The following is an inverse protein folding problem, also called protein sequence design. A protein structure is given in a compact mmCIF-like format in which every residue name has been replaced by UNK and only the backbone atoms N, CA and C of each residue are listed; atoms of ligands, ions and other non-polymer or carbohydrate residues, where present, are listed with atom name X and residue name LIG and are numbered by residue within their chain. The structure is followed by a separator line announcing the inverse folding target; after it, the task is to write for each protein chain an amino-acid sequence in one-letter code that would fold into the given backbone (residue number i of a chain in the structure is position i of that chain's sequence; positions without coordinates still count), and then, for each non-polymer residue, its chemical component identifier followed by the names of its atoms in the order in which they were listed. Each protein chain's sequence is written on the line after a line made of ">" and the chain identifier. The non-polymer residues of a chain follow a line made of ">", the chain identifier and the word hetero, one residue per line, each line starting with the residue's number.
data_IF_640722507078
#
_entry.id   IF_640722507078
#
_cell.length_a   1.000
_cell.length_b   1.000
_cell.length_c   1.000
_cell.angle_alpha   90.00
_cell.angle_beta   90.00
_cell.angle_gamma   90.00
#
_symmetry.space_group_name_H-M   'P 1'
#
loop_
_entity.id
_entity.type
_entity.pdbx_description
1 polymer ?
#
# COMPACT_ATOMS: atom_id res chain seq x y z
N UNK A 1 -8.57 -19.58 -4.98
CA UNK A 1 -8.51 -19.47 -3.85
C UNK A 1 -7.06 -20.86 -3.47
N UNK A 2 -6.38 -20.77 -2.55
CA UNK A 2 -5.33 -21.93 -1.74
C UNK A 2 -6.38 -22.49 -1.35
N UNK A 3 -6.06 -24.11 -0.91
CA UNK A 3 -7.25 -24.79 -0.21
C UNK A 3 -6.07 -24.75 1.07
N UNK A 4 -5.35 -24.38 0.99
CA UNK A 4 -4.75 -24.80 2.05
C UNK A 4 -4.51 -23.00 3.28
N UNK A 5 -4.24 -21.78 2.69
CA UNK A 5 -4.42 -20.92 3.67
C UNK A 5 -5.31 -19.88 2.68
N UNK A 6 -6.16 -19.56 2.11
CA UNK A 6 -7.08 -19.09 1.24
C UNK A 6 -6.75 -17.85 0.53
N UNK A 7 -5.26 -18.14 0.52
CA UNK A 7 -4.94 -16.40 -0.60
C UNK A 7 -4.98 -16.44 -1.92
N UNK A 8 -5.24 -15.70 -2.45
CA UNK A 8 -5.03 -15.62 -3.90
C UNK A 8 -3.60 -15.59 -4.74
N UNK A 9 -3.61 -15.71 -5.96
CA UNK A 9 -1.62 -15.71 -6.68
C UNK A 9 -1.29 -14.29 -6.75
N UNK A 10 -1.74 -13.44 -6.94
CA UNK A 10 -1.14 -11.78 -6.68
C UNK A 10 -1.20 -11.47 -5.17
N UNK A 11 -2.02 -12.36 -4.16
CA UNK A 11 -1.35 -11.94 -3.00
C UNK A 11 0.14 -12.65 -2.28
N UNK A 12 0.40 -13.96 -2.96
CA UNK A 12 1.64 -14.85 -3.17
C UNK A 12 2.81 -13.96 -3.75
N UNK A 13 1.74 -13.31 -4.91
CA UNK A 13 3.25 -12.29 -5.89
C UNK A 13 3.56 -11.20 -4.87
N UNK A 14 2.46 -10.86 -4.61
CA UNK A 14 3.37 -9.02 -3.47
C UNK A 14 4.11 -10.02 -1.96
N UNK A 15 3.89 -10.62 -1.68
CA UNK A 15 4.77 -11.32 -0.56
C UNK A 15 5.92 -12.41 -1.22
N UNK A 16 6.33 -12.97 -2.27
CA UNK A 16 7.61 -12.88 -2.77
C UNK A 16 8.35 -11.79 -2.88
N UNK A 17 7.86 -10.65 -3.98
CA UNK A 17 8.31 -9.31 -3.85
C UNK A 17 8.86 -8.55 -2.80
N UNK A 18 7.92 -8.62 -1.47
CA UNK A 18 8.02 -8.06 -0.37
C UNK A 18 9.24 -8.80 0.21
N UNK A 19 9.16 -10.11 0.70
CA UNK A 19 10.27 -10.95 1.04
C UNK A 19 12.27 -11.05 0.39
N UNK A 20 11.83 -10.57 -1.03
CA UNK A 20 13.05 -10.41 -2.29
C UNK A 20 13.30 -9.07 -1.67
N UNK A 21 13.12 -7.63 -1.64
CA UNK A 21 13.28 -6.68 -1.24
C UNK A 21 13.05 -6.41 0.47
N UNK A 22 12.75 -6.76 1.05
CA UNK A 22 12.64 -6.67 2.26
C UNK A 22 12.62 -7.85 3.29
N UNK A 23 13.32 -8.71 3.17
CA UNK A 23 13.68 -9.83 4.36
C UNK A 23 13.19 -9.52 5.68
N UNK A 24 13.63 -8.61 5.87
CA UNK A 24 13.76 -7.30 7.69
C UNK A 24 12.13 -7.31 7.52
N UNK A 25 10.99 -7.20 6.52
CA UNK A 25 9.53 -7.00 6.92
C UNK A 25 9.79 -6.82 8.24
N UNK A 26 9.35 -7.88 8.78
CA UNK A 26 8.85 -8.46 10.51
C UNK A 26 9.35 -6.77 11.29
N UNK A 27 10.46 -6.35 11.20
CA UNK A 27 11.10 -5.28 11.95
C UNK A 27 10.95 -3.78 11.50
N UNK A 28 9.53 -4.10 10.51
CA UNK A 28 9.45 -2.66 10.03
C UNK A 28 7.88 -1.70 10.77
N UNK A 29 8.12 -0.50 10.43
CA UNK A 29 6.92 0.01 10.54
C UNK A 29 6.09 0.29 9.41
N UNK A 30 4.88 -0.32 9.52
CA UNK A 30 4.25 -0.82 8.23
C UNK A 30 2.67 -0.39 7.88
N UNK A 31 2.53 0.71 7.40
CA UNK A 31 0.97 0.55 6.83
C UNK A 31 0.70 -0.36 5.90
N UNK A 32 -0.80 -0.99 6.29
CA UNK A 32 -1.83 -1.16 5.23
C UNK A 32 -3.05 -0.77 5.21
N UNK A 33 -3.48 -0.18 3.98
CA UNK A 33 -4.58 0.74 3.52
C UNK A 33 -5.63 -0.91 3.50
N UNK A 34 -6.85 -0.60 3.98
CA UNK A 34 -7.63 -1.82 3.26
C UNK A 34 -7.62 -3.54 3.74
N UNK A 35 -6.98 -3.69 4.80
CA UNK A 35 -6.49 -5.01 4.90
C UNK A 35 -7.49 -5.94 5.29
N UNK A 36 -8.04 -7.09 4.00
CA UNK A 36 -9.08 -7.85 3.93
C UNK A 36 -8.77 -9.67 3.70
N UNK A 37 -7.55 -9.28 3.66
CA UNK A 37 -6.59 -10.72 3.09
C UNK A 37 -6.28 -11.08 4.58
N UNK A 38 -6.26 -12.58 3.34
CA UNK A 38 -4.87 -13.64 4.35
C UNK A 38 -3.54 -13.23 4.44
N UNK A 39 -2.89 -12.66 3.67
CA UNK A 39 -1.97 -11.70 3.37
C UNK A 39 -1.83 -10.78 4.47
N UNK A 40 -2.93 -9.93 4.91
CA UNK A 40 -3.07 -9.33 6.17
C UNK A 40 -2.65 -9.89 6.92
N UNK A 41 -3.29 -10.64 7.47
CA UNK A 41 -3.35 -11.02 8.51
C UNK A 41 -1.92 -11.62 9.06
N UNK A 42 -1.11 -11.94 7.98
CA UNK A 42 0.06 -12.68 8.64
C UNK A 42 1.26 -11.12 8.99
N UNK A 43 0.98 -10.41 8.16
CA UNK A 43 1.19 -8.95 8.47
C UNK A 43 1.38 -8.87 9.44
N UNK A 44 -0.04 -8.43 10.33
CA UNK A 44 -0.88 -8.20 11.61
C UNK A 44 0.02 -8.95 13.09
N UNK A 45 -0.10 -10.44 12.34
CA UNK A 45 0.81 -11.08 13.53
C UNK A 45 2.27 -11.30 13.58
N UNK A 46 2.85 -10.77 12.48
CA UNK A 46 4.35 -11.34 12.31
C UNK A 46 5.00 -10.06 12.56
N UNK A 47 4.86 -8.56 12.33
CA UNK A 47 5.16 -7.00 12.41
C UNK A 47 4.72 -6.57 13.55
N UNK A 48 5.37 -6.31 14.88
CA UNK A 48 4.76 -5.11 15.96
C UNK A 48 4.60 -3.94 15.23
N UNK A 49 5.47 -3.73 14.47
CA UNK A 49 5.16 -2.15 13.77
C UNK A 49 3.83 -1.72 13.25
N UNK A 50 3.48 -2.82 12.38
CA UNK A 50 1.70 -2.73 11.62
C UNK A 50 0.73 -2.23 12.22
N UNK A 51 0.71 -1.53 10.74
CA UNK A 51 -1.03 -0.12 11.66
C UNK A 51 -1.98 -0.58 10.10
N UNK A 52 -3.35 -0.56 10.79
CA UNK A 52 -4.21 -1.29 9.25
C UNK A 52 -5.09 0.35 9.14
N UNK A 53 -5.26 0.73 8.33
CA UNK A 53 -6.56 1.66 7.83
C UNK A 53 -7.50 1.40 7.13
N UNK A 54 -8.79 1.90 7.33
CA UNK A 54 -9.57 1.77 6.42
C UNK A 54 -10.08 3.59 6.06
N UNK A 55 -10.87 3.16 4.86
CA UNK A 55 -11.66 4.77 4.62
C UNK A 55 -12.89 4.60 5.35
N UNK A 56 -13.29 5.19 6.47
CA UNK A 56 -14.52 5.15 7.17
C UNK A 56 -14.86 6.97 7.59
N UNK A 57 -15.69 7.48 6.86
CA UNK A 57 -15.66 8.51 7.15
C UNK A 57 -16.89 8.98 8.23
N UNK A 58 -17.60 7.68 8.85
CA UNK A 58 -18.51 7.61 9.40
C UNK A 58 -17.89 8.01 11.35
N UNK A 59 -16.58 7.67 10.93
CA UNK A 59 -15.89 8.07 12.65
C UNK A 59 -14.52 9.27 12.37
N UNK A 60 -14.13 9.83 13.19
CA UNK A 60 -13.02 10.90 12.76
C UNK A 60 -12.16 10.44 12.19
N UNK A 61 -11.27 11.31 11.09
CA UNK A 61 -10.24 10.62 10.38
C UNK A 61 -8.63 10.69 12.00
N UNK A 62 -7.78 9.84 11.48
CA UNK A 62 -7.25 9.69 12.53
C UNK A 62 -7.00 8.77 13.73
N UNK A 63 -9.07 8.49 13.94
CA UNK A 63 -9.20 7.89 15.45
C UNK A 63 -9.29 5.97 15.24
N UNK A 64 -9.30 5.36 15.83
CA UNK A 64 -9.32 4.16 15.79
C UNK A 64 -10.42 3.04 15.82
N UNK A 65 -10.76 2.55 15.12
CA UNK A 65 -12.31 1.93 15.28
C UNK A 65 -12.66 1.37 16.56
N UNK A 66 -13.46 1.30 17.56
CA UNK A 66 -13.20 0.70 18.61
C UNK A 66 -13.18 -0.94 18.76
N UNK A 67 -14.45 -1.37 17.56
CA UNK A 67 -14.33 -2.37 17.37
C UNK A 67 -13.76 -3.63 16.72
N UNK A 68 -12.88 -2.89 15.76
CA UNK A 68 -12.26 -3.51 14.20
C UNK A 68 -10.88 -3.00 14.17
N UNK A 69 -10.54 -2.21 15.14
CA UNK A 69 -8.95 -1.70 15.75
C UNK A 69 -8.29 -1.03 14.31
N UNK A 70 -8.81 -0.88 13.53
CA UNK A 70 -8.12 0.11 11.89
C UNK A 70 -8.26 1.33 12.48
N UNK A 71 -7.38 2.34 11.73
CA UNK A 71 -7.65 3.34 11.58
C UNK A 71 -7.83 4.10 10.75
N UNK A 72 -9.07 4.86 10.85
CA UNK A 72 -9.90 5.48 9.58
C UNK A 72 -8.85 6.54 9.28
N UNK A 73 -8.95 6.65 7.88
CA UNK A 73 -8.02 7.32 7.12
C UNK A 73 -8.34 7.49 5.58
N UNK A 74 -8.26 8.26 5.38
CA UNK A 74 -8.68 8.97 3.77
C UNK A 74 -7.15 8.48 3.15
N UNK A 75 -6.86 7.68 2.16
CA UNK A 75 -5.85 7.63 1.43
C UNK A 75 -5.06 8.81 0.59
N UNK A 76 -6.29 9.64 0.23
CA UNK A 76 -6.33 11.02 -0.33
C UNK A 76 -5.84 12.35 0.48
N UNK A 77 -5.52 12.02 1.79
CA UNK A 77 -5.68 13.32 2.98
C UNK A 77 -5.24 12.59 4.26
N UNK A 78 -4.29 11.50 4.09
CA UNK A 78 -3.44 10.81 5.75
C UNK A 78 -3.49 11.88 6.67
N UNK A 79 -3.53 11.46 7.63
CA UNK A 79 -3.55 11.83 9.05
C UNK A 79 -2.29 11.67 9.99
N UNK A 80 -1.70 10.99 9.56
CA UNK A 80 -0.13 10.19 9.43
C UNK A 80 0.86 11.67 9.43
N UNK A 81 1.84 11.09 10.34
CA UNK A 81 2.78 12.24 10.40
C UNK A 81 3.42 12.20 8.80
N UNK A 82 4.70 12.71 8.54
CA UNK A 82 5.34 12.61 7.71
C UNK A 82 6.94 11.50 8.25
N UNK A 83 6.89 10.90 7.20
CA UNK A 83 7.95 9.64 7.12
C UNK A 83 7.88 8.55 8.39
N UNK A 84 6.83 8.31 8.73
CA UNK A 84 6.05 7.17 9.69
C UNK A 84 6.67 6.20 9.14
N UNK A 85 6.21 5.63 8.15
CA UNK A 85 6.76 4.30 7.65
C UNK A 85 7.72 3.83 6.50
N UNK A 86 7.82 2.80 6.81
CA UNK A 86 9.20 1.65 6.06
C UNK A 86 8.42 1.38 5.12
N UNK A 87 7.50 0.73 5.18
CA UNK A 87 6.16 -0.29 4.30
C UNK A 87 5.27 0.55 3.89
N UNK A 88 4.98 0.95 2.85
CA UNK A 88 2.93 1.02 2.45
C UNK A 88 2.80 -0.13 1.82
N UNK A 89 1.54 -0.62 2.41
CA UNK A 89 0.91 -1.88 1.49
C UNK A 89 -0.40 -1.44 1.01
N UNK A 90 -0.91 -1.37 -0.04
CA UNK A 90 -2.34 -1.45 -0.89
C UNK A 90 -2.45 -2.55 -1.54
N UNK A 91 -3.47 -3.46 -1.55
CA UNK A 91 -3.89 -4.71 -2.14
C UNK A 91 -5.47 -4.15 -2.78
N UNK A 92 -5.47 -4.10 -4.23
CA UNK A 92 -6.61 -3.94 -4.99
C UNK A 92 -7.58 -2.21 -4.27
N UNK A 93 -6.65 -1.29 -4.50
CA UNK A 93 -7.43 -0.41 -3.56
C UNK A 93 -7.09 0.97 -4.27
N UNK A 94 -6.10 0.88 -5.07
CA UNK A 94 -5.89 2.56 -6.23
C UNK A 94 -6.86 3.05 -7.26
N UNK A 95 -7.52 1.72 -7.70
CA UNK A 95 -8.23 1.90 -8.63
C UNK A 95 -9.78 1.94 -7.72
N UNK A 96 -9.80 2.62 -7.03
CA UNK A 96 -10.92 3.06 -5.90
C UNK A 96 -10.73 4.31 -5.65
N UNK A 97 -9.20 4.61 -5.81
CA UNK A 97 -9.40 6.18 -5.43
C UNK A 97 -9.56 7.36 -6.33
N UNK A 98 -10.21 8.17 -5.71
CA UNK A 98 -10.79 9.13 -6.76
C UNK A 98 -9.71 10.23 -7.31
N UNK A 99 -9.15 10.94 -6.49
CA UNK A 99 -7.53 11.48 -6.93
C UNK A 99 -6.13 10.67 -6.44
N UNK A 100 -5.89 9.69 -7.38
CA UNK A 100 -4.92 8.67 -7.12
C UNK A 100 -3.59 9.00 -7.19
N UNK A 101 -3.89 10.76 -7.53
CA UNK A 101 -1.92 11.65 -7.47
C UNK A 101 -2.15 12.11 -6.03
N UNK A 102 -3.06 12.12 -5.68
CA UNK A 102 -2.88 12.65 -4.11
C UNK A 102 -2.75 11.54 -3.39
N UNK A 103 -3.30 10.52 -3.55
CA UNK A 103 -2.89 9.57 -3.17
C UNK A 103 -1.49 8.90 -2.61
N UNK A 104 -0.92 8.94 -4.10
CA UNK A 104 0.47 8.72 -3.80
C UNK A 104 1.44 9.89 -3.65
N UNK A 105 0.62 11.42 -3.30
CA UNK A 105 1.54 11.76 -2.78
C UNK A 105 1.64 11.53 -1.48
N UNK A 106 0.62 11.55 -0.71
CA UNK A 106 0.39 11.25 0.51
C UNK A 106 1.16 9.89 0.59
N UNK A 107 1.49 8.64 0.57
CA UNK A 107 2.01 7.93 0.41
C UNK A 107 3.72 8.15 0.58
N UNK A 108 3.83 9.05 -0.29
CA UNK A 108 5.21 9.58 -0.72
C UNK A 108 5.81 10.58 0.73
N UNK A 109 5.16 11.13 1.25
CA UNK A 109 5.01 12.12 2.47
C UNK A 109 5.30 11.10 3.98
N UNK A 110 4.25 9.98 3.73
CA UNK A 110 4.57 8.94 5.26
C UNK A 110 5.62 8.01 5.38
N UNK A 111 5.87 7.59 3.48
CA UNK A 111 7.50 6.73 3.63
C UNK A 111 8.46 7.72 4.37
N UNK A 112 9.71 7.14 4.71
CA UNK A 112 10.91 6.89 5.52
C UNK A 112 11.54 6.98 4.13
N UNK A 113 12.76 8.13 4.04
CA UNK A 113 13.66 8.08 3.00
C UNK A 113 14.20 6.74 3.07
N UNK A 114 13.84 6.40 1.92
CA UNK A 114 14.68 4.64 1.77
C UNK A 114 13.58 3.78 2.04
N UNK A 115 12.09 4.40 2.19
CA UNK A 115 11.08 3.14 2.36
C UNK A 115 10.74 2.90 0.95
N UNK A 116 9.40 1.98 1.07
CA UNK A 116 8.30 1.77 -0.38
C UNK A 116 7.20 1.67 -0.17
N UNK A 117 6.33 1.96 -1.10
CA UNK A 117 5.13 1.53 -1.67
C UNK A 117 5.08 0.38 -2.13
N UNK A 118 4.75 -1.02 -1.77
CA UNK A 118 4.25 -1.96 -2.10
C UNK A 118 2.71 -2.67 -2.99
N UNK A 119 2.20 -2.74 -3.77
CA UNK A 119 0.80 -2.86 -3.87
C UNK A 119 0.66 -4.09 -5.11
N UNK A 120 -0.63 -4.20 -4.71
CA UNK A 120 -1.53 -4.87 -6.13
C UNK A 120 -2.43 -3.88 -6.84
N UNK A 121 -2.62 -4.39 -8.11
CA UNK A 121 -4.20 -3.45 -8.56
C UNK A 121 -4.07 -3.73 -10.14
N UNK A 122 -5.94 -4.07 -10.69
CA UNK A 122 -5.91 -4.88 -12.07
C UNK A 122 -5.56 -3.51 -12.76
N UNK A 123 -4.07 -4.34 -13.56
CA UNK A 123 -3.66 -3.43 -14.90
C UNK A 123 -4.83 -4.15 -15.95
N UNK A 124 -5.86 -4.01 -15.97
CA UNK A 124 -6.33 -4.30 -17.32
C UNK A 124 -7.13 -3.48 -18.11
N UNK A 125 -5.99 -2.73 -19.10
CA UNK A 125 -5.44 -2.22 -20.31
C UNK A 125 -4.18 -2.45 -20.14
N UNK A 126 -4.43 -3.52 -20.93
CA UNK A 126 -2.70 -3.93 -21.03
C UNK A 126 -2.24 -3.32 -22.25
N UNK A 127 -2.69 -3.22 -23.35
CA UNK A 127 -2.34 -3.05 -24.50
C UNK A 127 -2.89 -1.36 -24.67
N UNK A 128 -3.57 -0.32 -24.11
CA UNK A 128 -3.97 0.59 -23.93
C UNK A 128 -3.42 1.65 -22.38
N UNK A 129 -3.27 3.20 -22.97
CA UNK A 129 -3.20 4.06 -21.13
C UNK A 129 -4.50 3.77 -20.68
N UNK A 130 -4.15 4.24 -19.12
CA UNK A 130 -5.50 3.98 -17.95
C UNK A 130 -6.44 4.75 -18.51
N UNK A 131 -7.33 4.26 -18.14
CA UNK A 131 -9.02 5.04 -18.77
C UNK A 131 -9.27 5.72 -16.95
N UNK A 132 -10.05 6.59 -17.21
CA UNK A 132 -10.69 6.98 -16.12
C UNK A 132 -12.25 6.91 -16.25
N UNK A 133 -12.80 6.27 -15.24
CA UNK A 133 -14.30 5.71 -15.21
C UNK A 133 -15.05 6.79 -14.72
N UNK A 134 -14.50 7.06 -13.44
CA UNK A 134 -15.29 8.56 -12.44
C UNK A 134 -14.82 9.10 -11.80
N UNK A 135 -14.92 10.31 -11.23
CA UNK A 135 -14.28 11.19 -10.65
C UNK A 135 -15.10 11.78 -9.48
N UNK A 136 -14.96 12.92 -8.85
CA UNK A 136 -15.34 13.29 -7.95
C UNK A 136 -15.50 15.12 -8.58
N UNK A 137 -16.83 15.50 -8.43
CA UNK A 137 -16.76 17.14 -8.15
C UNK A 137 -16.12 17.91 -6.83
N UNK A 138 -15.90 19.49 -7.25
CA UNK A 138 -15.51 19.92 -5.95
C UNK A 138 -16.92 20.19 -5.09
N UNK A 139 -17.68 19.83 -4.74
CA UNK A 139 -19.19 19.65 -4.38
C UNK A 139 -19.29 18.19 -3.62
N UNK A 140 -18.55 17.16 -4.27
CA UNK A 140 -18.11 15.65 -3.85
C UNK A 140 -18.83 14.69 -4.97
N UNK A 141 -19.70 15.25 -5.31
CA UNK A 141 -20.64 14.80 -6.30
C UNK A 141 -19.83 13.76 -6.98
N UNK A 142 -20.30 12.43 -6.86
CA UNK A 142 -19.93 11.36 -8.17
C UNK A 142 -20.01 11.68 -9.93
N UNK A 143 -19.60 11.58 -10.62
CA UNK A 143 -19.70 11.73 -12.07
C UNK A 143 -18.72 10.50 -12.67
N UNK A 144 -19.74 9.62 -13.20
CA UNK A 144 -19.54 8.76 -13.76
C UNK A 144 -19.11 8.78 -15.38
N UNK A 145 -18.13 8.78 -15.85
CA UNK A 145 -17.41 9.10 -17.36
C UNK A 145 -17.76 7.95 -18.28
N UNK A 146 -17.87 6.18 -17.85
CA UNK A 146 -17.88 5.77 -18.01
C UNK A 146 -19.28 4.64 -17.05
N UNK A 147 -19.70 3.27 -17.78
CA UNK A 147 -20.62 2.41 -16.96
C UNK A 147 -20.03 2.05 -16.13
N UNK A 148 -20.75 2.15 -14.80
CA UNK A 148 -19.96 2.07 -13.45
C UNK A 148 -19.77 0.78 -13.53
N UNK A 149 -18.69 0.34 -12.68
CA UNK A 149 -18.06 -1.04 -12.25
C UNK A 149 -17.94 -1.14 -10.94
N UNK A 150 -18.13 -2.08 -10.33
CA UNK A 150 -18.28 -2.01 -8.41
C UNK A 150 -17.38 -3.23 -8.13
N UNK A 151 -15.88 -3.32 -7.25
CA UNK A 151 -15.74 -4.22 -6.56
C UNK A 151 -16.25 -4.82 -5.32
N UNK A 152 -16.42 -5.92 -4.91
CA UNK A 152 -16.37 -6.34 -3.65
C UNK A 152 -15.69 -5.84 -2.64
N UNK A 153 -17.05 -5.06 -2.02
CA UNK A 153 -15.82 -4.55 -0.21
C UNK A 153 -16.03 -5.22 0.80
N UNK A 154 -15.49 -5.90 1.82
CA UNK A 154 -16.29 -6.00 3.07
C UNK A 154 -16.38 -5.20 3.58
N UNK A 155 -16.19 -3.76 3.62
CA UNK A 155 -17.23 -3.03 4.97
C UNK A 155 -18.61 -2.46 3.80
N UNK A 156 -18.81 -2.13 2.79
CA UNK A 156 -20.03 -1.79 2.12
C UNK A 156 -20.46 -3.06 0.39
N UNK A 157 -21.69 -3.17 1.43
CA UNK A 157 -22.11 -4.67 0.48
C UNK A 157 -22.72 -3.85 -1.10
N UNK A 158 -22.53 -2.88 -1.05
CA UNK A 158 -23.01 -1.95 -2.46
C UNK A 158 -21.61 -2.19 -3.53
N UNK A 159 -20.49 -2.70 -2.81
CA UNK A 159 -19.37 -2.98 -3.03
C UNK A 159 -18.25 -1.36 -3.28
N UNK A 160 -17.05 -1.27 -3.94
CA UNK A 160 -16.23 -0.61 -4.28
C UNK A 160 -16.51 -0.05 -5.60
N UNK A 161 -16.83 1.50 -5.68
CA UNK A 161 -16.75 1.50 -7.14
C UNK A 161 -15.23 1.69 -7.81
N UNK A 162 -15.51 0.98 -9.18
CA UNK A 162 -14.22 1.41 -9.96
C UNK A 162 -13.64 2.97 -10.44
N UNK A 163 -13.02 3.58 -10.18
CA UNK A 163 -12.56 4.92 -10.74
C UNK A 163 -11.86 4.98 -11.72
N UNK A 164 -10.63 3.97 -11.90
CA UNK A 164 -9.36 4.21 -13.35
C UNK A 164 -9.86 2.55 -13.47
N UNK A 165 -10.04 2.25 -14.84
CA UNK A 165 -8.89 1.01 -15.40
C UNK A 165 -7.48 1.47 -16.08
N UNK A 166 -6.67 1.17 -14.79
CA UNK A 166 -5.10 1.01 -15.26
C UNK A 166 -4.52 0.29 -16.02
N UNK A 167 -3.49 0.99 -17.51
CA UNK A 167 -2.95 0.25 -17.53
C UNK A 167 -1.16 0.21 -17.48
N UNK A 168 -0.37 -0.02 -18.16
CA UNK A 168 1.07 0.12 -17.71
C UNK A 168 1.52 1.64 -17.57
N UNK A 169 1.06 2.65 -17.98
CA UNK A 169 1.28 4.10 -17.83
C UNK A 169 1.20 4.43 -16.31
N UNK A 170 0.64 3.40 -15.86
CA UNK A 170 0.32 3.57 -13.78
C UNK A 170 1.81 3.77 -13.25
N UNK A 171 2.67 3.62 -14.15
CA UNK A 171 4.08 3.92 -13.23
C UNK A 171 4.49 4.77 -13.81
N UNK A 172 4.58 5.53 -14.65
CA UNK A 172 4.85 6.75 -15.14
C UNK A 172 4.01 8.01 -14.46
N UNK A 173 2.39 7.56 -14.49
CA UNK A 173 1.90 8.54 -14.01
C UNK A 173 1.67 8.76 -12.34
N UNK A 174 2.41 7.35 -11.49
CA UNK A 174 2.39 7.37 -10.20
C UNK A 174 3.81 8.26 -9.76
N UNK A 175 4.86 7.96 -10.64
CA UNK A 175 6.28 8.97 -10.27
C UNK A 175 6.32 10.25 -10.61
N UNK A 176 5.45 10.74 -11.73
CA UNK A 176 5.09 12.30 -11.74
C UNK A 176 4.69 13.14 -10.68
N UNK A 177 3.38 11.81 -10.05
CA UNK A 177 2.45 12.31 -9.36
C UNK A 177 3.69 12.64 -8.21
N UNK A 178 4.26 11.71 -7.48
CA UNK A 178 4.67 11.50 -5.92
C UNK A 178 6.10 11.43 -5.92
N UNK A 179 7.47 11.76 -7.02
CA UNK A 179 8.42 11.74 -7.23
C UNK A 179 8.97 10.34 -6.69
N UNK A 180 8.40 9.20 -6.47
CA UNK A 180 8.81 7.81 -6.54
C UNK A 180 9.15 7.27 -7.41
N UNK A 181 9.81 6.41 -7.86
CA UNK A 181 10.39 5.44 -8.44
C UNK A 181 9.75 4.35 -8.68
N UNK A 182 9.11 4.07 -9.45
CA UNK A 182 8.13 2.37 -9.68
C UNK A 182 8.65 1.74 -10.87
N UNK A 183 8.30 0.24 -10.34
CA UNK A 183 8.51 -0.83 -11.28
C UNK A 183 7.60 -1.78 -11.05
N UNK A 184 6.99 -2.05 -12.23
CA UNK A 184 6.55 -3.64 -11.86
C UNK A 184 6.78 -4.83 -12.51
N UNK A 185 6.61 -5.73 -11.41
CA UNK A 185 7.03 -7.17 -11.07
C UNK A 185 5.67 -7.94 -11.96
N UNK A 186 6.47 -9.13 -12.62
CA UNK A 186 5.85 -9.90 -12.95
C UNK A 186 6.13 -11.39 -12.73
N UNK A 187 5.54 -12.08 -12.13
CA UNK A 187 6.20 -13.19 -11.43
C UNK A 187 4.64 -14.22 -12.17
N UNK A 188 5.78 -15.19 -12.77
CA UNK A 188 4.43 -16.98 -12.80
C UNK A 188 5.51 -18.03 -12.25
N UNK A 189 4.90 -18.79 -10.93
CA UNK A 189 5.43 -19.73 -10.69
C UNK A 189 4.66 -20.81 -9.89
N UNK A 190 4.21 -21.17 -10.58
CA UNK A 190 2.84 -22.62 -10.64
C UNK A 190 3.54 -23.69 -9.10
N UNK A 191 4.92 -23.33 -8.95
CA UNK A 191 4.96 -24.62 -7.53
C UNK A 191 4.95 -23.60 -6.56
N UNK A 192 4.84 -22.18 -6.45
CA UNK A 192 3.99 -21.19 -5.33
C UNK A 192 2.87 -20.78 -5.67
N UNK A 193 2.17 -21.12 -6.64
CA UNK A 193 0.83 -21.31 -6.78
C UNK A 193 0.48 -19.81 -7.48
N UNK A 194 1.57 -18.97 -8.28
CA UNK A 194 1.49 -17.35 -8.73
C UNK A 194 1.79 -17.48 -10.35
N UNK A 195 -0.04 -17.77 -10.69
CA UNK A 195 -0.43 -17.46 -11.73
C UNK A 195 -2.02 -16.90 -11.88
N UNK A 196 -2.06 -15.92 -12.21
CA UNK A 196 -3.46 -15.10 -12.27
C UNK A 196 -2.86 -14.44 -13.25
N UNK A 197 -4.40 -13.67 -13.91
CA UNK A 197 -4.45 -12.84 -15.15
C UNK A 197 -4.06 -11.16 -14.82
N UNK A 198 -4.00 -10.46 -13.67
CA UNK A 198 -3.86 -9.34 -12.37
C UNK A 198 -2.57 -10.19 -11.43
N UNK A 199 -1.65 -10.21 -12.04
CA UNK A 199 -0.77 -11.07 -11.05
C UNK A 199 0.78 -9.76 -10.74
N UNK A 200 0.35 -8.51 -11.58
CA UNK A 200 1.53 -7.37 -11.44
C UNK A 200 1.77 -6.98 -9.83
N UNK A 201 2.67 -6.54 -9.25
CA UNK A 201 3.70 -5.86 -8.19
C UNK A 201 3.83 -5.07 -8.57
N UNK A 202 3.27 -4.03 -7.91
CA UNK A 202 3.95 -2.69 -8.05
C UNK A 202 4.37 -1.86 -7.05
N UNK A 203 5.94 -1.79 -6.79
CA UNK A 203 7.33 -1.11 -5.96
C UNK A 203 7.21 0.58 -6.32
N UNK A 204 6.86 0.89 -6.16
CA UNK A 204 7.33 2.58 -5.54
C UNK A 204 8.45 3.16 -4.54
N UNK A 205 9.49 3.43 -4.62
CA UNK A 205 10.84 3.68 -4.15
C UNK A 205 10.95 5.15 -3.75
N UNK A 206 10.77 5.35 -2.47
CA UNK A 206 11.40 6.78 -1.96
C UNK A 206 12.76 6.53 -2.13
N UNK A 207 13.10 7.52 -3.12
CA UNK A 207 14.92 7.43 -2.48
C UNK A 207 15.55 8.66 -1.64
N UNK A 208 16.04 7.21 -0.81
CA UNK A 208 17.13 7.84 -0.03
C UNK A 208 17.51 9.11 0.05
N UNK A 209 17.89 10.12 1.21
CA UNK A 209 19.10 11.17 0.99
C UNK A 209 20.48 10.78 0.77
N UNK A 210 20.73 11.22 -0.23
CA UNK A 210 22.74 10.64 -0.80
C UNK A 210 22.93 11.37 0.57
N UNK A 211 23.83 10.06 1.47
CA UNK A 211 24.61 10.21 2.34
C UNK A 211 25.89 10.80 1.56
N UNK A 212 26.28 12.07 2.17
CA UNK A 212 27.45 12.40 1.85
C UNK A 212 28.55 11.59 2.73
N UNK A 213 29.47 11.33 2.14
CA UNK A 213 30.95 10.96 2.67
C UNK A 213 30.81 12.18 4.25
N UNK A 214 30.74 11.70 5.21
CA UNK A 214 30.80 12.21 6.85
C UNK A 214 29.18 12.35 7.75
N UNK A 215 28.33 11.65 6.44
CA UNK A 215 26.85 12.34 7.84
C UNK A 215 26.87 10.69 8.33
N UNK A 216 27.65 10.32 9.34
CA UNK A 216 27.38 9.01 9.84
C UNK A 216 26.86 9.68 11.03
N UNK A 217 25.15 9.38 11.55
CA UNK A 217 24.80 9.36 12.80
C UNK A 217 25.93 9.18 14.18
N UNK A 218 25.85 10.24 15.14
CA UNK A 218 27.48 9.33 16.02
C UNK A 218 26.25 8.34 16.78
N UNK A 219 27.38 6.97 16.71
CA UNK A 219 26.65 5.63 17.76
C UNK A 219 26.30 6.18 18.81
N UNK A 220 25.39 5.61 19.06
CA UNK A 220 24.60 5.65 20.05
C UNK A 220 25.74 5.08 21.32
N UNK A 221 25.54 6.23 22.58
CA UNK A 221 26.41 5.69 23.58
C UNK A 221 25.97 4.22 24.46
N UNK A 222 27.21 3.29 24.11
CA UNK A 222 26.84 1.97 24.95
C UNK A 222 26.52 2.08 25.96
N UNK A 223 25.18 1.49 26.32
CA UNK A 223 24.62 1.57 27.69
C UNK A 223 25.89 0.77 28.24
N UNK A 224 26.23 1.28 29.70
CA UNK A 224 27.02 0.71 30.33
C UNK A 224 26.66 -0.54 31.18
N UNK A 225 26.76 -1.62 31.46
CA UNK A 225 26.29 -2.60 32.14
C UNK A 225 26.86 -2.48 33.58
N UNK A 226 25.86 -1.76 34.03
CA UNK A 226 26.41 -1.03 35.98
C UNK A 226 25.85 -2.70 36.37
N UNK A 227 26.73 -3.39 36.72
CA UNK A 227 26.71 -4.58 37.35
C UNK A 227 26.33 -4.18 38.97
N UNK A 228 25.25 -4.90 39.11
CA UNK A 228 24.76 -4.81 40.72
C UNK A 228 25.79 -5.12 41.79
N UNK A 229 26.04 -3.92 42.62
CA UNK A 229 26.55 -4.49 43.72
C UNK A 229 25.06 -3.64 45.02
N UNK A 230 25.12 -4.31 45.76
CA UNK A 230 23.98 -4.13 47.22
C UNK A 230 22.79 -4.73 47.12
#
# INVERSE_FOLDING_TARGET
>A
LCGGCGSQPRERALFSVLGALRPDWRDLAIHECSPCTPASRRLREQAPGYVASQYDPAIPWGSIHPDYGYRSEDLERQTFADESFDLVITQDVMEHVFAPDLAMREIARTLKPGGMHICTVPIVNKDKPSTRRAGRTSDGVVRHLLEPVYHGNPMDPNGSLVTVDWGYDIADYWDAASGLSTTIWTIDDLGRGIRAEYIEVLVSRKLGVPQLPGDTPPRPPKRGFLSKLF
#
